data_IF_748708915588
#
_entry.id   IF_748708915588
#
_cell.length_a   1.000
_cell.length_b   1.000
_cell.length_c   1.000
_cell.angle_alpha   90.00
_cell.angle_beta   90.00
_cell.angle_gamma   90.00
#
_symmetry.space_group_name_H-M   'P 1'
#
loop_
_entity.id
_entity.type
_entity.pdbx_description
1 polymer ?
#
# COMPACT_ATOMS: atom_id res chain seq x y z
N UNK A 1 49.92 -12.73 5.55
CA UNK A 1 48.87 -12.73 4.29
C UNK A 1 47.90 -14.00 4.43
N UNK A 2 48.11 -14.98 5.01
CA UNK A 2 46.57 -16.36 5.31
C UNK A 2 46.00 -16.00 6.12
N UNK A 3 46.08 -15.08 7.03
CA UNK A 3 45.02 -14.84 8.09
C UNK A 3 44.31 -13.48 8.00
N UNK A 4 44.68 -12.56 6.64
CA UNK A 4 43.69 -11.80 6.21
C UNK A 4 42.57 -12.31 5.79
N UNK A 5 42.80 -12.78 4.61
CA UNK A 5 41.89 -14.24 4.07
C UNK A 5 40.88 -14.98 4.94
N UNK A 6 41.20 -15.39 6.05
CA UNK A 6 40.53 -16.08 6.88
C UNK A 6 39.24 -15.13 7.89
N UNK A 7 39.66 -13.50 8.19
CA UNK A 7 39.02 -12.81 9.05
C UNK A 7 37.54 -12.78 7.86
N UNK A 8 38.60 -11.99 6.72
CA UNK A 8 37.61 -11.42 5.89
C UNK A 8 35.76 -12.44 5.25
N UNK A 9 36.09 -13.85 5.54
CA UNK A 9 36.03 -14.97 4.97
C UNK A 9 34.53 -15.37 5.96
N UNK A 10 35.56 -15.12 7.28
CA UNK A 10 34.22 -15.42 8.10
C UNK A 10 33.21 -14.08 8.45
N UNK A 11 33.58 -13.39 7.96
CA UNK A 11 32.41 -12.14 8.30
C UNK A 11 31.41 -12.15 7.42
N UNK A 12 31.67 -12.61 6.15
CA UNK A 12 30.64 -12.88 4.86
C UNK A 12 30.23 -14.22 5.28
N UNK A 13 30.71 -15.43 5.62
CA UNK A 13 30.25 -16.64 6.00
C UNK A 13 29.17 -15.92 7.69
N UNK A 14 29.53 -15.90 8.07
CA UNK A 14 28.72 -14.95 9.19
C UNK A 14 27.80 -14.07 8.75
N UNK A 15 27.45 -13.18 7.57
CA UNK A 15 26.41 -12.47 7.39
C UNK A 15 25.66 -13.13 6.21
N UNK A 16 26.41 -14.30 5.89
CA UNK A 16 25.30 -15.32 4.68
C UNK A 16 24.52 -16.15 5.70
N UNK A 17 25.32 -16.53 6.55
CA UNK A 17 24.66 -17.11 7.46
C UNK A 17 23.47 -16.70 8.53
N UNK A 18 23.62 -15.24 8.70
CA UNK A 18 22.65 -14.86 9.14
C UNK A 18 21.25 -14.16 8.59
N UNK A 19 21.87 -13.81 6.99
CA UNK A 19 20.71 -13.43 5.90
C UNK A 19 20.05 -14.67 5.60
N UNK A 20 20.22 -16.15 5.63
CA UNK A 20 20.11 -16.79 4.85
C UNK A 20 18.76 -17.12 5.17
N UNK A 21 17.86 -16.81 5.87
CA UNK A 21 16.57 -17.30 6.46
C UNK A 21 16.00 -15.84 5.49
N UNK A 22 16.39 -14.52 5.77
CA UNK A 22 15.48 -13.38 5.18
C UNK A 22 14.44 -13.16 4.61
N UNK A 23 15.41 -14.10 2.68
CA UNK A 23 14.33 -13.90 1.76
C UNK A 23 13.20 -15.22 1.66
N UNK A 24 13.26 -16.27 2.69
CA UNK A 24 12.06 -17.51 2.74
C UNK A 24 11.40 -16.69 3.75
N UNK A 25 11.19 -15.84 4.92
CA UNK A 25 10.43 -15.34 5.51
C UNK A 25 9.93 -14.25 5.31
N UNK A 26 10.41 -13.13 4.30
CA UNK A 26 10.29 -12.39 3.53
C UNK A 26 8.58 -12.93 2.71
N UNK A 27 9.56 -13.67 2.22
CA UNK A 27 8.25 -14.38 0.94
C UNK A 27 7.24 -14.82 1.67
N UNK A 28 7.46 -15.73 3.05
CA UNK A 28 6.26 -16.08 3.37
C UNK A 28 5.18 -15.26 3.68
N UNK A 29 5.72 -13.83 4.33
CA UNK A 29 4.92 -12.72 5.41
C UNK A 29 4.25 -12.24 3.86
N UNK A 30 5.14 -11.67 2.52
CA UNK A 30 4.40 -10.98 1.32
C UNK A 30 3.19 -12.33 0.94
N UNK A 31 3.77 -13.50 0.85
CA UNK A 31 2.43 -14.54 -0.14
C UNK A 31 0.80 -14.19 1.23
N UNK A 32 1.47 -14.43 2.37
CA UNK A 32 0.17 -14.41 3.59
C UNK A 32 -0.07 -12.92 3.39
N UNK A 33 0.30 -11.43 3.12
CA UNK A 33 -0.07 -10.15 2.99
C UNK A 33 -1.38 -10.71 1.71
N UNK A 34 -0.39 -11.26 0.42
CA UNK A 34 -1.24 -11.42 -0.63
C UNK A 34 -2.64 -12.16 -0.61
N UNK A 35 -2.51 -13.49 0.06
CA UNK A 35 -4.13 -13.98 0.41
C UNK A 35 -4.94 -13.26 1.13
N UNK A 36 -4.49 -12.69 2.15
CA UNK A 36 -5.32 -11.75 2.54
C UNK A 36 -6.14 -11.00 1.77
N UNK A 37 -5.29 -9.75 1.07
CA UNK A 37 -5.76 -9.08 0.01
C UNK A 37 -6.85 -10.00 -1.00
N UNK A 38 -6.82 -10.85 -1.10
CA UNK A 38 -7.43 -11.50 -2.45
C UNK A 38 -8.96 -11.79 -1.19
N UNK A 39 -8.84 -12.71 -0.17
CA UNK A 39 -9.98 -12.57 0.89
C UNK A 39 -10.16 -11.04 1.45
N UNK A 40 -9.80 -9.75 1.48
CA UNK A 40 -10.36 -8.67 1.37
C UNK A 40 -11.33 -8.36 0.28
N UNK A 41 -10.67 -8.23 -1.33
CA UNK A 41 -11.04 -7.87 -2.63
C UNK A 41 -12.99 -8.56 -2.58
N UNK A 42 -12.66 -10.18 -2.26
CA UNK A 42 -14.28 -11.00 -2.28
C UNK A 42 -14.89 -10.80 -1.11
N UNK A 43 -14.41 -10.58 -0.24
CA UNK A 43 -15.45 -9.77 0.82
C UNK A 43 -15.84 -8.17 0.68
N UNK A 44 -15.28 -7.68 0.07
CA UNK A 44 -15.21 -6.32 -0.08
C UNK A 44 -16.84 -6.27 -1.23
N UNK A 45 -16.37 -7.14 -2.11
CA UNK A 45 -17.11 -7.28 -3.35
C UNK A 45 -18.76 -7.39 -2.66
N UNK A 46 -18.71 -8.97 -1.87
CA UNK A 46 -19.51 -9.22 -1.19
C UNK A 46 -20.73 -8.12 -0.40
N UNK A 47 -19.83 -7.31 0.70
CA UNK A 47 -20.26 -6.50 1.15
C UNK A 47 -20.59 -5.57 0.18
N UNK A 48 -20.36 -5.04 -0.91
CA UNK A 48 -20.66 -4.24 -1.85
C UNK A 48 -22.15 -4.39 -2.26
N UNK A 49 -21.72 -5.66 -1.98
CA UNK A 49 -23.32 -6.43 -2.94
C UNK A 49 -24.58 -6.14 -1.77
N UNK A 50 -24.17 -6.68 -0.92
CA UNK A 50 -25.42 -6.87 -0.02
C UNK A 50 -25.62 -5.66 0.78
N UNK A 51 -24.71 -4.45 0.70
CA UNK A 51 -25.27 -2.87 0.91
C UNK A 51 -26.15 -2.45 -0.44
N UNK A 52 -25.64 -2.52 -1.35
CA UNK A 52 -26.47 -2.59 -2.49
C UNK A 52 -28.47 -2.89 -2.50
N UNK A 53 -28.30 -4.16 -2.21
CA UNK A 53 -29.56 -4.57 -1.61
C UNK A 53 -30.45 -3.78 -0.22
N UNK A 54 -29.52 -3.60 0.55
CA UNK A 54 -30.21 -2.66 1.84
C UNK A 54 -30.31 -1.29 0.93
N UNK A 55 -29.51 -0.60 0.76
CA UNK A 55 -30.03 0.50 -0.05
C UNK A 55 -31.15 0.53 -0.73
N UNK A 56 -31.42 -0.37 -1.81
CA UNK A 56 -32.59 -0.64 -2.67
C UNK A 56 -33.78 -0.67 -1.89
N UNK A 57 -33.64 -1.32 -0.43
CA UNK A 57 -35.01 -1.81 0.19
C UNK A 57 -35.74 -0.14 0.68
N UNK A 58 -37.11 0.01 1.19
CA UNK A 58 -37.70 1.04 1.63
C UNK A 58 -36.95 0.99 2.86
N UNK A 59 -36.03 2.32 3.75
CA UNK A 59 -35.69 2.43 5.01
C UNK A 59 -36.36 2.54 6.57
N UNK A 60 -36.52 1.59 7.36
CA UNK A 60 -36.80 0.97 7.92
C UNK A 60 -38.24 1.80 8.76
N UNK A 61 -38.04 3.21 8.98
CA UNK A 61 -38.93 3.87 9.43
C UNK A 61 -40.73 4.01 8.11
N UNK A 62 -40.20 3.83 7.07
CA UNK A 62 -40.91 3.93 6.15
C UNK A 62 -42.10 2.64 6.01
N UNK A 63 -41.44 1.48 6.49
CA UNK A 63 -41.91 0.38 6.41
C UNK A 63 -43.10 -0.12 7.18
N UNK A 64 -44.45 -1.11 6.43
CA UNK A 64 -45.52 -0.41 7.90
C UNK A 64 -45.41 -1.90 8.74
N UNK A 65 -44.43 -2.56 8.21
CA UNK A 65 -44.64 -3.87 9.29
C UNK A 65 -42.87 -4.20 9.55
N UNK A 66 -42.44 -4.65 10.44
CA UNK A 66 -40.55 -5.35 10.74
C UNK A 66 -40.19 -5.89 9.67
N UNK A 67 -39.45 -5.74 8.45
CA UNK A 67 -38.71 -6.84 7.71
C UNK A 67 -37.97 -7.55 8.36
N UNK A 68 -37.93 -8.63 8.53
CA UNK A 68 -36.80 -9.36 9.10
C UNK A 68 -35.93 -10.27 8.31
N UNK A 69 -35.90 -9.70 6.92
CA UNK A 69 -35.09 -9.38 5.97
C UNK A 69 -33.57 -8.28 5.86
N UNK A 70 -34.90 -7.16 6.19
CA UNK A 70 -33.79 -5.67 6.23
C UNK A 70 -32.85 -6.06 7.90
N UNK A 71 -33.12 -6.40 8.77
CA UNK A 71 -32.42 -6.97 10.12
C UNK A 71 -31.45 -7.84 9.99
N UNK A 72 -31.57 -9.30 8.84
CA UNK A 72 -30.62 -9.89 8.81
C UNK A 72 -29.74 -9.41 7.80
N UNK A 73 -30.29 -8.30 6.89
CA UNK A 73 -28.68 -7.94 6.42
C UNK A 73 -27.90 -6.73 7.08
N UNK A 74 -28.45 -6.17 7.40
CA UNK A 74 -27.62 -5.28 8.63
C UNK A 74 -27.33 -6.28 9.38
N UNK A 75 -26.71 -7.14 9.82
CA UNK A 75 -26.31 -7.89 10.97
C UNK A 75 -25.49 -8.16 9.83
N UNK A 76 -25.64 -9.22 8.63
CA UNK A 76 -24.28 -9.40 7.48
C UNK A 76 -23.26 -8.29 7.28
N UNK A 77 -23.63 -7.21 6.80
CA UNK A 77 -23.52 -6.29 6.72
C UNK A 77 -21.91 -5.58 7.63
N UNK A 78 -22.86 -5.86 9.16
CA UNK A 78 -22.07 -5.63 10.04
C UNK A 78 -21.16 -6.40 10.05
N UNK A 79 -21.33 -7.81 10.12
CA UNK A 79 -20.37 -8.79 10.57
C UNK A 79 -19.09 -8.81 9.00
N UNK A 80 -19.20 -8.57 8.31
CA UNK A 80 -18.58 -8.45 7.03
C UNK A 80 -17.76 -7.07 7.34
N UNK A 81 -18.26 -5.86 7.25
CA UNK A 81 -17.49 -5.36 7.83
C UNK A 81 -16.24 -5.20 9.08
N UNK A 82 -17.07 -5.30 10.09
CA UNK A 82 -15.97 -6.06 10.86
C UNK A 82 -14.69 -6.93 10.64
N UNK A 83 -15.28 -7.96 9.90
CA UNK A 83 -14.27 -8.69 9.31
C UNK A 83 -12.91 -8.73 8.35
N UNK A 84 -13.82 -7.53 7.93
CA UNK A 84 -12.56 -6.97 6.65
C UNK A 84 -11.65 -5.90 7.42
N UNK A 85 -12.27 -5.23 9.04
CA UNK A 85 -11.12 -4.37 8.98
C UNK A 85 -10.12 -5.50 10.02
N UNK A 86 -10.25 -6.53 10.74
CA UNK A 86 -9.95 -7.71 11.17
C UNK A 86 -8.76 -7.96 10.24
N UNK A 87 -8.86 -7.98 9.54
CA UNK A 87 -8.20 -8.36 7.90
C UNK A 87 -7.07 -7.07 7.35
N UNK A 88 -7.77 -5.79 7.45
CA UNK A 88 -6.56 -4.94 7.36
C UNK A 88 -5.93 -4.52 8.66
N UNK A 89 -5.91 -4.88 9.52
CA UNK A 89 -5.13 -5.07 10.79
C UNK A 89 -4.21 -5.97 10.37
N UNK A 90 -4.81 -6.64 10.49
CA UNK A 90 -3.49 -8.83 10.02
C UNK A 90 -2.76 -8.05 9.30
N UNK A 91 -2.95 -7.49 8.14
CA UNK A 91 -1.75 -7.36 6.70
C UNK A 91 -1.23 -5.92 7.45
N UNK A 92 -1.58 -4.99 8.17
CA UNK A 92 -0.84 -3.94 8.71
C UNK A 92 0.03 -4.89 9.83
N UNK A 93 0.21 -5.59 10.52
CA UNK A 93 0.78 -6.51 11.58
C UNK A 93 1.80 -7.45 10.73
N UNK A 94 1.65 -8.08 9.45
CA UNK A 94 2.15 -8.42 8.57
C UNK A 94 3.42 -7.55 8.03
N UNK A 95 2.96 -6.18 7.42
CA UNK A 95 3.76 -4.98 6.65
C UNK A 95 4.68 -4.78 7.77
N UNK A 96 4.22 -4.19 9.07
CA UNK A 96 5.35 -4.35 9.95
C UNK A 96 6.54 -5.31 10.48
N UNK A 97 5.82 -6.52 10.89
CA UNK A 97 6.79 -7.60 10.80
C UNK A 97 7.98 -7.53 9.93
N UNK A 98 7.20 -7.39 8.24
CA UNK A 98 8.38 -7.43 7.52
C UNK A 98 9.45 -6.76 7.44
N UNK A 99 8.38 -5.40 7.69
CA UNK A 99 10.14 -3.61 7.79
C UNK A 99 10.68 -3.85 9.25
N UNK A 100 10.20 -4.78 10.46
CA UNK A 100 11.50 -5.35 11.36
C UNK A 100 11.99 -6.07 11.23
N UNK A 101 12.26 -7.26 10.75
CA UNK A 101 12.66 -7.95 10.16
C UNK A 101 14.13 -7.41 9.08
N UNK A 102 13.51 -6.50 8.17
CA UNK A 102 14.43 -5.89 7.31
C UNK A 102 15.49 -4.98 8.13
N UNK A 103 14.69 -4.19 9.11
CA UNK A 103 15.50 -3.19 9.70
C UNK A 103 16.49 -3.70 10.46
N UNK A 104 16.18 -4.72 11.16
CA UNK A 104 17.34 -5.93 12.26
C UNK A 104 18.14 -6.31 11.15
N UNK A 105 18.31 -6.86 9.82
CA UNK A 105 19.45 -7.17 9.17
C UNK A 105 19.80 -6.48 8.19
N UNK A 106 19.31 -4.73 7.89
CA UNK A 106 20.22 -3.81 8.06
C UNK A 106 21.04 -3.25 8.96
N UNK A 107 20.63 -2.85 10.45
CA UNK A 107 21.69 -2.51 11.25
C UNK A 107 22.56 -3.76 11.44
N UNK A 108 22.38 -5.05 11.32
CA UNK A 108 23.46 -5.84 11.66
C UNK A 108 24.34 -5.81 10.27
N UNK A 109 23.76 -5.54 9.28
CA UNK A 109 25.03 -5.20 7.95
C UNK A 109 26.06 -4.48 8.12
N UNK A 110 25.34 -2.90 8.80
CA UNK A 110 26.01 -1.74 8.98
C UNK A 110 27.15 -2.55 10.33
N UNK A 111 26.56 -2.98 11.11
CA UNK A 111 27.55 -3.45 12.29
C UNK A 111 28.42 -4.11 11.78
N UNK A 112 28.33 -5.15 10.98
CA UNK A 112 29.65 -6.17 10.07
C UNK A 112 30.58 -5.17 9.36
N UNK A 113 29.90 -4.21 8.87
CA UNK A 113 30.83 -2.92 7.98
C UNK A 113 31.53 -2.17 8.60
N UNK A 114 30.78 -1.62 9.90
CA UNK A 114 32.23 -1.25 11.06
C UNK A 114 33.10 -1.65 10.86
N UNK A 115 32.61 -3.31 11.58
CA UNK A 115 33.74 -3.85 12.46
C UNK A 115 34.53 -3.97 11.19
N UNK A 116 34.44 -4.63 10.53
CA UNK A 116 35.71 -5.05 9.04
C UNK A 116 36.40 -3.54 8.53
N UNK A 117 35.98 -2.40 8.37
CA UNK A 117 36.26 -1.15 8.18
C UNK A 117 37.44 -0.94 9.14
N UNK A 118 37.15 -1.05 10.67
CA UNK A 118 38.05 -0.81 11.87
C UNK A 118 39.21 -1.62 11.88
N UNK A 119 38.88 -2.93 11.33
CA UNK A 119 39.90 -4.23 11.14
C UNK A 119 40.84 -3.86 10.22
N UNK A 120 40.48 -3.33 9.13
CA UNK A 120 41.18 -3.02 7.60
C UNK A 120 42.25 -1.90 7.90
N UNK A 121 41.53 -1.00 8.48
CA UNK A 121 42.77 0.47 9.01
C UNK A 121 43.49 0.02 10.10
N UNK A 122 42.72 -0.80 11.21
CA UNK A 122 44.11 -1.56 12.00
C UNK A 122 45.25 -2.67 11.40
N UNK A 123 44.87 -3.30 10.16
CA UNK A 123 46.19 -4.40 9.61
C UNK A 123 46.17 -3.24 8.38
N UNK A 124 45.76 -2.38 8.02
CA UNK A 124 46.45 -1.42 6.88
C UNK A 124 45.91 0.15 6.96
N UNK A 125 46.85 0.57 7.65
CA UNK A 125 46.39 2.33 8.00
C UNK A 125 46.32 3.22 6.61
N UNK A 126 46.81 2.79 5.41
CA UNK A 126 46.52 3.40 4.13
C UNK A 126 45.17 2.91 3.22
N UNK A 127 44.76 1.86 4.20
CA UNK A 127 43.61 1.15 3.06
C UNK A 127 41.86 1.47 4.03
N UNK A 128 42.25 2.68 3.45
CA UNK A 128 40.60 3.97 4.45
C UNK A 128 40.12 2.96 3.17
N UNK A 129 39.00 2.96 3.72
CA UNK A 129 37.48 2.62 2.98
C UNK A 129 36.81 3.75 2.33
N UNK A 130 37.68 5.38 2.69
CA UNK A 130 36.64 6.41 2.23
C UNK A 130 35.95 6.86 1.37
N UNK A 131 36.43 5.96 0.01
CA UNK A 131 35.59 5.72 -1.19
C UNK A 131 33.99 5.25 -1.02
N UNK A 132 33.75 4.81 0.26
CA UNK A 132 32.60 4.03 0.69
C UNK A 132 31.32 4.90 1.32
N UNK A 133 32.10 6.19 1.86
CA UNK A 133 31.85 7.14 2.99
C UNK A 133 30.21 7.95 2.23
N UNK A 134 30.48 8.36 0.95
CA UNK A 134 29.36 8.63 0.09
C UNK A 134 28.33 7.63 -0.57
N UNK A 135 28.64 6.16 0.51
CA UNK A 135 27.51 5.30 0.06
C UNK A 135 26.48 4.91 1.16
N UNK A 136 27.18 5.60 2.27
CA UNK A 136 26.36 5.51 3.70
C UNK A 136 25.29 5.84 3.31
N UNK A 137 24.27 5.34 4.03
CA UNK A 137 22.37 5.15 3.67
C UNK A 137 22.16 6.42 4.75
N UNK A 138 21.99 7.43 4.20
CA UNK A 138 21.43 8.69 5.06
C UNK A 138 20.16 8.10 6.07
N UNK A 139 20.46 7.52 6.98
CA UNK A 139 19.51 7.17 8.41
C UNK A 139 18.50 8.19 8.56
N UNK A 140 18.75 9.59 8.55
CA UNK A 140 17.52 10.58 8.87
C UNK A 140 16.50 10.01 7.56
N UNK A 141 16.57 9.72 6.32
CA UNK A 141 15.80 9.18 5.44
C UNK A 141 14.66 8.36 6.25
N UNK A 142 15.16 7.65 7.33
CA UNK A 142 14.42 6.48 7.31
C UNK A 142 13.68 6.46 8.50
N UNK A 143 13.60 7.84 9.14
CA UNK A 143 12.38 8.16 9.87
C UNK A 143 11.06 8.57 8.81
N UNK A 144 10.64 7.87 8.22
CA UNK A 144 9.34 8.26 7.53
C UNK A 144 9.03 9.33 8.56
N UNK A 145 8.38 10.60 8.06
CA UNK A 145 7.85 11.99 8.55
C UNK A 145 6.11 11.24 9.06
N UNK A 146 6.12 10.85 8.09
CA UNK A 146 4.37 10.10 7.72
C UNK A 146 4.36 9.22 8.51
N UNK A 147 4.80 8.48 9.44
CA UNK A 147 4.61 7.00 10.44
C UNK A 147 4.44 8.00 11.75
N UNK A 148 5.06 8.84 11.84
CA UNK A 148 5.53 9.80 13.62
C UNK A 148 3.83 10.45 13.42
N UNK A 149 4.06 11.36 11.82
CA UNK A 149 2.65 12.71 11.53
C UNK A 149 1.31 11.37 11.83
N UNK A 150 0.74 10.40 11.09
CA UNK A 150 -0.09 9.93 10.81
C UNK A 150 -0.27 9.07 12.19
N UNK A 151 0.61 8.68 13.41
CA UNK A 151 0.13 8.25 14.31
C UNK A 151 -0.52 9.29 15.34
N UNK A 152 0.24 10.42 15.24
CA UNK A 152 -0.28 11.86 15.86
C UNK A 152 -1.57 12.15 15.40
N UNK A 153 -1.88 12.56 13.94
CA UNK A 153 -3.20 12.86 13.28
C UNK A 153 -4.23 11.51 13.64
N UNK A 154 -3.99 10.25 14.10
CA UNK A 154 -4.63 9.32 14.54
C UNK A 154 -5.20 9.26 15.93
N UNK A 155 -4.04 9.87 17.03
CA UNK A 155 -4.42 10.57 18.22
C UNK A 155 -5.00 11.72 18.47
N UNK A 156 -4.71 12.81 17.58
CA UNK A 156 -5.82 13.86 17.05
C UNK A 156 -7.07 13.77 16.82
N UNK A 157 -7.37 12.59 16.17
CA UNK A 157 -9.29 12.18 15.70
C UNK A 157 -9.62 11.46 16.78
N UNK A 158 -9.12 10.53 17.27
CA UNK A 158 -9.52 9.95 18.45
C UNK A 158 -9.89 10.54 19.58
N UNK A 159 -8.78 11.55 20.09
CA UNK A 159 -9.24 12.84 20.89
C UNK A 159 -10.39 14.40 20.67
N UNK A 160 -11.55 13.73 20.39
CA UNK A 160 -12.51 14.58 20.15
C UNK A 160 -12.70 15.63 21.13
N UNK A 161 -12.69 16.60 21.11
CA UNK A 161 -13.30 17.55 22.62
C UNK A 161 -14.55 17.25 22.31
N UNK A 162 -14.92 16.89 24.09
CA UNK A 162 -16.77 17.12 23.81
C UNK A 162 -17.70 18.63 23.00
N UNK A 163 -18.04 18.60 22.05
CA UNK A 163 -19.16 19.39 21.45
C UNK A 163 -19.49 20.62 21.60
N UNK A 164 -18.81 21.58 21.50
CA UNK A 164 -19.22 23.32 21.82
C UNK A 164 -20.71 23.16 22.54
N UNK A 165 -21.44 23.13 23.34
CA UNK A 165 -22.53 23.33 23.51
C UNK A 165 -22.90 25.17 23.12
N UNK A 166 -24.55 24.79 22.33
CA UNK A 166 -24.87 25.62 21.97
C UNK A 166 -24.91 27.09 22.48
N UNK A 167 -24.36 27.95 21.74
CA UNK A 167 -23.97 29.56 22.73
C UNK A 167 -25.72 30.30 23.10
N UNK A 168 -26.44 30.95 24.27
CA UNK A 168 -27.58 31.73 24.08
C UNK A 168 -27.14 32.74 23.90
N UNK A 169 -28.61 32.66 22.54
CA UNK A 169 -28.79 33.79 21.65
C UNK A 169 -29.36 35.20 22.78
N UNK A 170 -28.54 35.78 23.21
CA UNK A 170 -28.47 37.46 23.88
C UNK A 170 -29.25 38.31 23.03
N UNK A 171 -30.64 38.30 23.57
CA UNK A 171 -32.01 39.34 23.19
C UNK A 171 -31.16 40.55 23.33
N UNK A 172 -31.60 41.30 22.02
CA UNK A 172 -31.44 42.83 22.04
C UNK A 172 -33.25 43.36 21.98
N UNK A 173 -32.89 44.16 22.72
CA UNK A 173 -34.60 45.15 22.97
C UNK A 173 -35.22 45.48 22.23
N UNK A 174 -36.46 45.20 21.80
CA UNK A 174 -37.78 45.87 21.63
C UNK A 174 -38.00 46.93 21.19
N UNK A 175 -39.07 47.28 20.68
CA UNK A 175 -40.49 48.22 21.01
C UNK A 175 -41.56 47.42 20.53
N UNK A 176 -42.41 47.29 21.95
CA UNK A 176 -44.15 47.19 21.66
C UNK A 176 -44.81 46.75 20.67
N UNK A 177 -45.85 45.87 21.06
CA UNK A 177 -47.19 46.39 20.75
C UNK A 177 -48.22 44.84 21.56
N UNK A 178 -48.72 45.47 22.95
CA UNK A 178 -49.95 44.94 23.38
C UNK A 178 -50.69 43.49 22.82
N UNK A 179 -50.92 42.63 24.05
CA UNK A 179 -52.24 42.40 24.98
C UNK A 179 -51.88 40.78 25.21
N UNK A 180 -52.58 41.51 26.75
CA UNK A 180 -53.46 40.53 27.83
C UNK A 180 -53.33 38.66 27.46
N UNK A 181 -52.81 38.26 29.15
CA UNK A 181 -53.85 37.18 29.58
C UNK A 181 -53.36 36.08 30.77
N UNK A 182 -53.60 37.02 31.85
CA UNK A 182 -53.86 36.00 33.59
C UNK A 182 -52.21 35.17 33.64
N UNK A 183 -51.54 35.15 34.58
CA UNK A 183 -51.34 34.54 36.15
C UNK A 183 -52.26 33.54 35.98
N UNK A 184 -51.50 32.59 37.18
CA UNK A 184 -49.96 32.45 37.91
C UNK A 184 -49.62 30.84 38.90
N UNK A 185 -49.01 31.18 39.35
CA UNK A 185 -48.26 30.17 40.64
C UNK A 185 -48.35 28.78 40.88
N UNK A 186 -47.14 28.59 41.56
CA UNK A 186 -46.34 28.80 42.89
C UNK A 186 -44.97 27.80 42.57
N UNK A 187 -44.12 27.94 43.04
CA UNK A 187 -43.07 28.15 44.23
C UNK A 187 -42.93 26.39 44.97
N UNK A 188 -42.06 25.99 45.66
CA UNK A 188 -40.68 26.19 46.26
C UNK A 188 -39.74 24.98 46.46
N UNK A 189 -38.19 25.44 46.83
CA UNK A 189 -37.59 24.68 47.34
C UNK A 189 -37.64 23.19 47.11
N UNK A 190 -36.09 22.40 47.66
CA UNK A 190 -34.67 22.42 48.51
C UNK A 190 -34.11 21.67 49.31
N UNK A 191 -32.65 21.63 48.98
CA UNK A 191 -32.47 20.64 49.89
C UNK A 191 -31.84 19.30 49.62
N UNK A 192 -31.08 18.70 49.85
CA UNK A 192 -29.39 18.74 49.90
C UNK A 192 -29.40 17.18 51.46
N UNK A 193 -28.13 16.54 50.81
CA UNK A 193 -27.03 16.18 52.06
C UNK A 193 -27.56 14.80 52.55
N UNK A 194 -26.74 13.65 52.42
CA UNK A 194 -26.28 12.75 53.63
C UNK A 194 -26.38 11.30 52.84
N UNK A 195 -25.79 10.36 52.83
CA UNK A 195 -24.20 10.25 53.80
C UNK A 195 -24.29 8.62 53.84
N UNK A 196 -23.08 8.17 53.48
CA UNK A 196 -22.86 6.13 53.41
C UNK A 196 -23.15 5.95 54.60
N UNK A 197 -21.99 4.72 54.73
CA UNK A 197 -21.77 3.92 53.97
C UNK A 197 -22.06 1.97 54.87
N UNK A 198 -21.16 0.70 54.07
CA UNK A 198 -20.82 -0.23 54.07
C UNK A 198 -21.49 -1.46 53.56
N UNK A 199 -21.28 -2.42 53.21
CA UNK A 199 -19.84 -3.30 53.44
C UNK A 199 -19.73 -4.88 52.63
N UNK A 200 -19.09 -5.14 52.72
CA UNK A 200 -18.75 -6.61 52.49
C UNK A 200 -19.12 -7.39 51.45
N UNK A 201 -17.42 -7.87 50.77
CA UNK A 201 -17.35 -9.52 51.00
C UNK A 201 -18.24 -10.45 49.84
N UNK A 202 -16.93 -11.04 49.27
CA UNK A 202 -17.19 -12.10 48.46
C UNK A 202 -18.42 -12.45 47.05
N UNK A 203 -18.09 -13.24 46.14
CA UNK A 203 -17.71 -14.67 45.89
C UNK A 203 -16.89 -15.09 44.52
N UNK A 204 -16.13 -16.25 44.71
CA UNK A 204 -15.68 -16.81 43.58
C UNK A 204 -16.10 -17.77 42.66
N UNK A 205 -15.86 -17.87 41.57
CA UNK A 205 -16.09 -18.64 40.02
C UNK A 205 -17.25 -20.20 40.32
N UNK A 206 -18.04 -19.81 39.44
CA UNK A 206 -18.28 -21.04 38.87
C UNK A 206 -18.58 -21.24 37.13
N UNK A 207 -17.56 -21.63 36.36
CA UNK A 207 -17.94 -22.42 34.96
C UNK A 207 -19.20 -23.81 35.62
N UNK A 208 -19.97 -24.02 34.43
CA UNK A 208 -20.58 -24.95 34.07
C UNK A 208 -20.14 -25.74 32.51
N UNK A 209 -19.73 -26.51 32.47
CA UNK A 209 -19.31 -27.61 31.21
C UNK A 209 -20.10 -28.61 30.60
N UNK A 210 -20.21 -28.40 29.20
CA UNK A 210 -21.33 -29.36 28.30
C UNK A 210 -20.61 -29.85 27.38
N UNK A 211 -20.15 -30.59 26.98
CA UNK A 211 -19.81 -31.52 25.49
C UNK A 211 -20.66 -31.85 24.87
N UNK A 212 -20.95 -31.60 23.41
CA UNK A 212 -21.34 -32.65 22.38
C UNK A 212 -20.89 -32.92 21.32
N UNK A 213 -20.47 -34.14 21.06
CA UNK A 213 -20.45 -34.98 19.54
C UNK A 213 -21.06 -34.64 18.73
N UNK A 214 -21.31 -34.52 17.50
CA UNK A 214 -21.94 -34.02 16.24
C UNK A 214 -21.29 -34.91 15.24
N UNK A 215 -21.04 -36.46 15.03
CA UNK A 215 -20.94 -37.11 13.56
C UNK A 215 -21.15 -36.26 12.22
N UNK A 216 -20.19 -36.22 11.62
CA UNK A 216 -20.21 -35.58 10.11
C UNK A 216 -20.39 -36.65 9.23
N UNK A 217 -21.32 -36.74 8.56
CA UNK A 217 -22.08 -37.81 7.61
C UNK A 217 -21.29 -37.55 6.29
N UNK A 218 -20.91 -37.84 5.77
CA UNK A 218 -20.25 -37.84 4.64
C UNK A 218 -21.18 -37.79 3.34
N UNK A 219 -21.49 -36.77 2.39
CA UNK A 219 -22.43 -36.49 1.15
C UNK A 219 -21.05 -36.57 0.30
N UNK A 220 -21.51 -37.95 -0.54
CA UNK A 220 -20.59 -38.03 -1.98
C UNK A 220 -21.37 -37.20 -3.07
N UNK A 221 -20.59 -36.29 -3.55
CA UNK A 221 -21.42 -35.54 -4.69
C UNK A 221 -21.37 -36.21 -5.98
N UNK A 222 -22.14 -36.54 -6.32
CA UNK A 222 -22.49 -37.42 -7.44
C UNK A 222 -22.29 -36.79 -9.08
N UNK A 223 -21.19 -36.60 -9.76
CA UNK A 223 -20.59 -36.05 -10.90
C UNK A 223 -21.81 -36.74 -12.11
N UNK A 224 -22.83 -35.45 -12.36
CA UNK A 224 -22.92 -35.35 -13.91
C UNK A 224 -22.29 -34.85 -15.33
N UNK A 225 -22.23 -34.80 -15.95
CA UNK A 225 -21.61 -34.57 -16.93
C UNK A 225 -22.55 -33.79 -18.08
N UNK A 226 -22.36 -32.33 -18.13
CA UNK A 226 -23.93 -31.36 -18.60
C UNK A 226 -22.90 -31.62 -20.08
N UNK A 227 -23.33 -32.21 -21.07
CA UNK A 227 -23.31 -31.53 -22.20
C UNK A 227 -23.77 -30.28 -22.95
N UNK A 228 -22.56 -29.04 -23.00
CA UNK A 228 -22.31 -28.27 -23.58
C UNK A 228 -22.40 -28.38 -25.11
N UNK A 229 -23.61 -27.79 -25.46
CA UNK A 229 -23.40 -28.10 -26.92
C UNK A 229 -22.77 -26.52 -27.74
N UNK A 230 -21.78 -26.93 -28.44
CA UNK A 230 -20.93 -26.06 -29.14
C UNK A 230 -21.40 -25.00 -30.18
N UNK A 231 -22.00 -24.01 -29.94
CA UNK A 231 -22.06 -22.90 -30.47
C UNK A 231 -20.72 -22.26 -31.52
N UNK A 232 -20.88 -22.46 -33.06
CA UNK A 232 -20.25 -21.58 -33.93
C UNK A 232 -20.02 -20.57 -33.55
N UNK A 233 -18.88 -19.91 -33.39
CA UNK A 233 -18.57 -18.36 -33.43
C UNK A 233 -18.68 -17.73 -34.74
N UNK A 234 -19.16 -18.33 -35.77
CA UNK A 234 -18.11 -17.56 -37.16
C UNK A 234 -19.68 -16.61 -37.50
N UNK A 235 -20.77 -16.02 -36.85
CA UNK A 235 -21.99 -15.09 -37.22
C UNK A 235 -22.29 -13.69 -36.48
N UNK A 236 -21.11 -13.38 -35.59
CA UNK A 236 -21.28 -12.08 -35.15
C UNK A 236 -20.44 -10.80 -36.69
N UNK A 237 -21.58 -9.75 -36.87
CA UNK A 237 -21.07 -8.81 -37.85
C UNK A 237 -19.79 -7.53 -37.27
N UNK A 238 -19.07 -8.35 -38.30
CA UNK A 238 -17.71 -7.49 -38.08
C UNK A 238 -18.22 -5.65 -37.52
N UNK A 239 -18.11 -4.91 -36.33
CA UNK A 239 -18.04 -3.62 -36.55
C UNK A 239 -16.55 -3.15 -36.99
N UNK A 240 -16.86 -2.58 -38.38
CA UNK A 240 -15.69 -1.72 -38.31
C UNK A 240 -15.79 -0.05 -38.08
N UNK A 241 -14.98 0.26 -37.33
CA UNK A 241 -14.74 1.17 -36.84
C UNK A 241 -13.39 1.92 -38.04
N UNK A 242 -13.13 2.74 -38.27
CA UNK A 242 -12.44 3.80 -38.96
C UNK A 242 -10.91 4.09 -38.52
N UNK A 243 -10.01 2.74 -37.79
CA UNK A 243 -8.68 3.26 -37.35
C UNK A 243 -7.81 3.58 -38.36
N UNK A 244 -7.58 4.63 -38.65
CA UNK A 244 -7.08 5.50 -39.67
C UNK A 244 -5.29 4.34 -39.04
N UNK A 245 -5.05 3.77 -40.44
CA UNK A 245 -3.75 3.03 -39.60
C UNK A 245 -2.39 3.80 -39.90
N UNK A 246 -2.43 4.59 -39.02
CA UNK A 246 -0.91 5.18 -39.06
C UNK A 246 -0.15 4.63 -38.70
N UNK A 247 0.89 4.79 -40.30
CA UNK A 247 2.18 3.77 -40.13
C UNK A 247 3.22 4.08 -38.93
N UNK A 248 3.67 2.52 -37.78
CA UNK A 248 4.51 2.62 -36.89
C UNK A 248 5.63 3.64 -37.42
N UNK A 249 5.48 4.91 -35.90
CA UNK A 249 6.17 6.03 -36.20
C UNK A 249 7.76 5.24 -35.88
N UNK A 250 8.42 5.16 -36.90
CA UNK A 250 10.02 4.79 -36.35
C UNK A 250 11.01 5.53 -35.33
N UNK A 251 11.49 4.89 -34.63
CA UNK A 251 12.29 6.31 -33.64
C UNK A 251 12.89 6.74 -34.31
N UNK A 252 13.25 8.04 -34.15
CA UNK A 252 13.84 9.13 -34.58
C UNK A 252 15.62 8.79 -34.77
N UNK A 253 15.91 8.57 -34.21
CA UNK A 253 17.38 7.98 -33.93
C UNK A 253 17.44 5.96 -34.28
N UNK A 254 18.04 5.26 -35.07
CA UNK A 254 18.16 3.69 -34.57
C UNK A 254 18.50 3.59 -33.37
N UNK A 255 18.49 2.67 -32.90
CA UNK A 255 18.54 1.98 -31.51
C UNK A 255 20.09 1.58 -31.90
N UNK A 256 20.84 1.76 -30.34
CA UNK A 256 22.52 1.28 -30.63
C UNK A 256 22.02 -0.30 -31.12
N UNK A 257 23.26 -0.76 -31.47
CA UNK A 257 23.56 -2.35 -32.27
C UNK A 257 23.64 -3.33 -31.03
N UNK A 258 22.49 -4.23 -31.12
CA UNK A 258 22.51 -5.60 -30.02
C UNK A 258 21.61 -4.90 -28.70
N UNK A 259 21.09 -4.08 -29.07
CA UNK A 259 20.19 -3.90 -27.62
C UNK A 259 18.77 -4.39 -28.01
N UNK A 260 18.29 -5.29 -26.94
CA UNK A 260 16.79 -6.23 -27.48
C UNK A 260 15.75 -5.12 -27.21
N UNK A 261 14.53 -5.21 -27.82
CA UNK A 261 13.38 -4.28 -27.32
C UNK A 261 12.92 -4.72 -25.62
N UNK A 262 13.13 -5.80 -24.88
CA UNK A 262 13.14 -5.78 -23.85
C UNK A 262 14.28 -6.93 -22.95
N UNK A 263 14.68 -6.54 -21.79
CA UNK A 263 15.35 -7.40 -21.38
C UNK A 263 14.96 -7.36 -19.22
N UNK A 264 15.24 -8.57 -18.82
CA UNK A 264 15.63 -8.73 -17.10
C UNK A 264 16.38 -7.67 -16.08
N UNK A 265 17.24 -6.72 -17.11
CA UNK A 265 18.17 -6.22 -16.60
C UNK A 265 18.54 -5.05 -17.50
N UNK A 266 18.67 -4.09 -17.23
CA UNK A 266 19.08 -2.80 -17.91
C UNK A 266 20.50 -3.41 -18.83
N UNK A 267 20.94 -3.47 -20.09
CA UNK A 267 21.48 -3.75 -20.83
C UNK A 267 22.59 -2.67 -21.21
N UNK A 268 21.90 -1.38 -20.87
CA UNK A 268 23.29 0.02 -20.87
C UNK A 268 24.01 -0.38 -19.87
N UNK A 269 23.86 -1.82 -18.69
CA UNK A 269 24.73 -1.98 -17.83
C UNK A 269 25.85 -2.77 -18.08
N UNK A 270 26.14 -3.11 -19.42
CA UNK A 270 27.35 -3.44 -19.72
C UNK A 270 28.89 -2.78 -20.13
N UNK A 271 28.69 -2.06 -19.72
CA UNK A 271 30.01 -1.05 -19.35
C UNK A 271 30.31 -0.52 -18.11
N UNK A 272 29.72 -1.08 -17.34
CA UNK A 272 29.82 -0.99 -15.64
C UNK A 272 29.80 0.19 -15.07
N UNK A 273 29.04 1.26 -15.98
CA UNK A 273 28.44 2.49 -15.45
C UNK A 273 27.20 2.75 -16.09
N UNK A 274 25.76 2.68 -14.85
CA UNK A 274 25.06 2.57 -14.93
C UNK A 274 24.50 3.98 -14.91
N UNK A 275 23.92 4.83 -15.89
CA UNK A 275 23.37 6.02 -16.06
C UNK A 275 21.64 6.12 -15.89
N UNK A 276 21.49 6.05 -14.53
CA UNK A 276 19.83 6.68 -14.33
C UNK A 276 19.43 8.35 -14.52
N UNK A 277 18.01 8.02 -15.15
CA UNK A 277 17.55 9.50 -15.45
C UNK A 277 17.44 10.29 -14.08
N UNK A 278 18.34 11.27 -13.69
CA UNK A 278 17.73 12.05 -12.56
C UNK A 278 17.01 13.46 -12.82
N UNK A 279 16.63 13.59 -11.80
CA UNK A 279 15.48 14.98 -12.08
C UNK A 279 16.31 16.24 -12.51
N UNK A 280 17.31 16.44 -12.27
CA UNK A 280 18.04 17.48 -13.13
C UNK A 280 18.65 17.37 -14.44
N UNK A 281 18.19 16.07 -15.08
CA UNK A 281 18.28 15.58 -16.47
C UNK A 281 16.91 16.17 -17.06
N UNK A 282 16.01 16.63 -16.64
CA UNK A 282 15.11 16.37 -17.03
C UNK A 282 14.62 17.79 -18.10
N UNK A 283 15.30 18.06 -18.99
CA UNK A 283 15.57 19.57 -19.78
C UNK A 283 14.88 18.29 -21.27
N UNK A 284 14.83 19.87 -22.15
CA UNK A 284 14.77 19.51 -23.68
C UNK A 284 15.62 19.02 -24.55
N UNK A 285 16.99 18.71 -24.22
CA UNK A 285 17.69 18.11 -24.28
C UNK A 285 17.55 16.50 -24.37
N UNK A 286 16.73 15.96 -23.57
CA UNK A 286 16.25 14.43 -23.13
C UNK A 286 15.33 14.03 -24.94
N UNK A 287 15.18 15.02 -25.43
CA UNK A 287 14.17 14.37 -26.90
C UNK A 287 14.90 14.26 -27.70
N UNK A 288 14.78 12.77 -28.21
CA UNK A 288 15.39 12.02 -29.46
C UNK A 288 16.56 11.01 -28.68
N UNK A 289 16.79 11.11 -27.50
CA UNK A 289 17.45 10.36 -26.52
C UNK A 289 17.01 8.55 -26.35
N UNK A 290 17.69 7.83 -26.45
CA UNK A 290 16.96 6.24 -26.22
C UNK A 290 17.45 6.20 -24.54
N UNK A 291 16.73 5.60 -24.02
CA UNK A 291 16.80 5.03 -22.69
C UNK A 291 16.16 3.48 -22.97
N UNK A 292 16.42 2.82 -21.04
CA UNK A 292 15.53 1.59 -20.98
C UNK A 292 14.54 2.28 -19.81
N UNK A 293 13.20 1.33 -20.22
CA UNK A 293 12.12 1.91 -18.76
C UNK A 293 12.16 0.66 -18.08
N UNK A 294 11.71 0.72 -16.97
CA UNK A 294 11.68 -0.75 -15.85
C UNK A 294 10.20 -0.65 -16.17
N UNK A 295 9.43 -1.40 -15.95
CA UNK A 295 7.93 -1.84 -15.38
C UNK A 295 7.95 -2.69 -14.58
N UNK A 296 7.25 -2.47 -13.79
CA UNK A 296 7.22 -3.17 -12.35
C UNK A 296 6.75 -4.19 -12.40
N UNK A 297 4.93 -4.35 -13.19
CA UNK A 297 3.84 -5.69 -13.26
C UNK A 297 4.61 -7.02 -14.26
N UNK A 298 5.87 -6.32 -15.27
CA UNK A 298 6.62 -7.66 -15.38
C UNK A 298 7.70 -7.96 -15.42
N UNK A 299 8.79 -6.55 -14.43
CA UNK A 299 9.66 -7.08 -13.95
C UNK A 299 11.02 -6.96 -14.89
N UNK A 300 10.26 -6.06 -16.40
CA UNK A 300 11.20 -6.19 -17.29
C UNK A 300 11.34 -4.60 -17.70
N UNK A 301 12.50 -4.34 -18.47
CA UNK A 301 13.23 -3.13 -18.79
C UNK A 301 12.86 -3.07 -20.18
N UNK A 302 12.61 -2.21 -21.03
CA UNK A 302 12.38 -1.92 -22.21
C UNK A 302 13.17 -0.84 -23.40
N UNK A 303 12.60 -1.05 -23.86
CA UNK A 303 14.10 0.15 -24.78
C UNK A 303 12.98 1.22 -25.52
N UNK A 304 13.12 2.19 -24.65
CA UNK A 304 12.24 3.05 -25.38
C UNK A 304 13.43 4.82 -25.93
N UNK A 305 12.64 5.31 -26.57
CA UNK A 305 12.99 6.99 -27.04
C UNK A 305 11.72 8.25 -26.73
N UNK A 306 12.80 8.92 -26.03
CA UNK A 306 12.30 9.94 -25.45
C UNK A 306 11.64 10.82 -26.66
N UNK A 307 10.34 11.05 -27.35
CA UNK A 307 9.95 12.01 -28.15
C UNK A 307 9.67 13.33 -27.60
N UNK A 308 9.04 13.58 -26.44
CA UNK A 308 8.72 14.66 -26.27
C UNK A 308 8.78 14.94 -24.74
N UNK A 309 9.35 16.20 -24.28
CA UNK A 309 9.55 17.02 -22.90
C UNK A 309 9.01 17.35 -22.61
N UNK A 310 7.89 17.56 -21.56
CA UNK A 310 7.13 18.86 -20.91
C UNK A 310 7.93 19.35 -19.65
N UNK A 311 8.63 20.28 -19.47
CA UNK A 311 9.70 20.80 -18.38
C UNK A 311 8.85 21.15 -17.62
N UNK A 312 7.67 22.29 -18.10
CA UNK A 312 6.54 22.61 -16.75
C UNK A 312 6.01 21.25 -15.77
N UNK A 313 5.41 20.75 -16.79
CA UNK A 313 4.74 19.69 -15.90
C UNK A 313 5.64 18.20 -15.52
N UNK A 314 6.81 18.25 -16.04
CA UNK A 314 7.65 17.32 -15.95
C UNK A 314 7.38 15.99 -16.59
N UNK A 315 6.21 15.78 -17.37
CA UNK A 315 6.13 14.56 -18.09
C UNK A 315 6.85 14.16 -19.42
N UNK A 316 6.86 12.95 -19.88
CA UNK A 316 7.55 13.16 -21.64
C UNK A 316 6.73 11.86 -21.86
N UNK A 317 6.45 11.99 -23.75
CA UNK A 317 6.27 11.29 -24.36
C UNK A 317 7.45 9.93 -24.88
N UNK A 318 7.11 8.87 -24.78
CA UNK A 318 8.00 8.14 -24.92
C UNK A 318 7.64 6.81 -25.87
N UNK A 319 8.21 6.68 -27.49
CA UNK A 319 8.04 5.61 -28.08
C UNK A 319 8.75 4.11 -27.65
N UNK A 320 8.26 3.15 -27.85
CA UNK A 320 8.40 1.96 -27.55
C UNK A 320 9.33 1.03 -29.04
N UNK A 321 9.73 0.19 -28.74
CA UNK A 321 10.31 -0.62 -30.35
C UNK A 321 8.84 -0.90 -30.84
N UNK A 322 8.23 -1.23 -30.23
CA UNK A 322 6.50 -2.11 -30.60
C UNK A 322 5.81 -0.92 -31.61
N UNK A 323 6.41 0.41 -31.62
CA UNK A 323 5.67 1.65 -32.14
C UNK A 323 4.57 2.32 -31.06
N UNK A 324 4.37 1.81 -30.02
CA UNK A 324 3.32 2.35 -28.97
C UNK A 324 3.85 3.48 -28.48
N UNK A 325 3.00 4.48 -28.20
CA UNK A 325 3.37 5.71 -27.32
C UNK A 325 2.38 5.60 -26.17
N UNK A 326 3.55 6.21 -24.69
CA UNK A 326 2.96 6.27 -23.56
C UNK A 326 3.82 8.02 -23.27
N UNK A 327 2.71 8.21 -22.30
CA UNK A 327 2.93 9.29 -21.65
C UNK A 327 3.22 8.77 -20.05
N UNK A 328 4.44 9.77 -19.68
CA UNK A 328 5.20 9.21 -18.36
C UNK A 328 5.49 10.50 -17.69
N UNK A 329 5.26 10.47 -16.43
CA UNK A 329 6.17 11.18 -15.42
C UNK A 329 7.20 11.63 -15.42
N UNK A 330 8.30 12.05 -16.24
CA UNK A 330 9.67 11.43 -15.91
C UNK A 330 9.84 11.98 -14.46
N UNK A 331 9.69 12.70 -13.60
CA UNK A 331 10.08 13.18 -12.27
C UNK A 331 9.79 12.19 -11.15
N UNK A 332 8.12 11.43 -11.55
CA UNK A 332 8.42 9.98 -10.99
C UNK A 332 9.39 8.82 -11.20
N UNK A 333 9.41 8.71 -12.62
CA UNK A 333 10.26 7.79 -13.04
C UNK A 333 11.97 8.23 -12.72
N UNK A 334 12.34 8.98 -13.14
CA UNK A 334 13.48 9.61 -12.14
C UNK A 334 13.71 9.20 -10.85
N UNK A 335 12.51 9.51 -9.88
CA UNK A 335 12.30 9.44 -8.34
C UNK A 335 12.70 7.96 -8.05
N UNK A 336 12.20 7.23 -9.15
CA UNK A 336 11.99 5.64 -8.66
C UNK A 336 13.19 4.99 -9.29
N UNK A 337 14.06 5.41 -10.18
CA UNK A 337 15.43 4.49 -10.78
C UNK A 337 14.91 3.84 -11.41
N UNK A 338 13.52 4.13 -12.30
CA UNK A 338 13.15 3.04 -13.78
C UNK A 338 13.21 3.45 -14.73
N UNK A 339 14.50 4.59 -14.69
CA UNK A 339 14.88 5.26 -16.55
C UNK A 339 16.27 5.05 -16.61
N UNK A 340 16.96 3.98 -17.16
CA UNK A 340 18.11 4.66 -17.75
C UNK A 340 18.69 4.97 -18.91
N UNK A 341 19.53 5.77 -18.72
CA UNK A 341 19.49 6.51 -20.24
C UNK A 341 21.28 6.09 -21.10
N UNK A 342 21.01 5.55 -22.23
CA UNK A 342 21.72 5.28 -22.74
C UNK A 342 22.58 6.17 -23.35
N UNK A 343 23.73 5.82 -22.77
CA UNK A 343 25.11 6.91 -23.88
C UNK A 343 25.46 7.07 -25.10
N UNK A 344 25.26 8.36 -25.50
CA UNK A 344 25.74 9.12 -26.76
C UNK A 344 26.53 8.11 -27.27
N UNK A 345 27.39 8.09 -26.66
CA UNK A 345 28.50 7.56 -27.35
C UNK A 345 28.62 6.11 -28.14
N UNK A 346 27.51 5.94 -27.80
CA UNK A 346 26.96 4.13 -28.37
C UNK A 346 26.47 4.25 -30.06
N UNK A 347 26.32 5.56 -30.62
CA UNK A 347 25.59 5.84 -31.65
C UNK A 347 26.66 6.18 -32.49
#
# INVERSE_FOLDING_TARGET
MALHNSANVMYLESFVESTGSLPTELQRILNTIKALDEKCNDLSSELQANVGVLLALPPAHQQPTANPEYDELISRVGAAQKLLVQFAEEKVQLAQQAHDLLEVHALELERVTDDLDKELRRNNPDASLEYLQDFALDTTRGKTPRLEEFNMSLQQELSLPPAPAPAPKKAAAAPNVASKGKRPRDEETGGAVGGGPGGGAGIAIQQPPVKKKTTVASMQLTTQPSSFDEYPIDTLPSYDEPVASEAPVPFMRPPPAGYKPSSTRPQAATGGLVRYLCPEDIREDLVGRHAELFWPDDNLWYLIEIQEVNVATREGRVLYSTGDFETLNLEETARDMHMVLIPDQLY
#
